data_IF_079260355835
#
_entry.id   IF_079260355835
#
_cell.length_a   1.000
_cell.length_b   1.000
_cell.length_c   1.000
_cell.angle_alpha   90.00
_cell.angle_beta   90.00
_cell.angle_gamma   90.00
#
_symmetry.space_group_name_H-M   'P 1'
#
loop_
_entity.id
_entity.type
_entity.pdbx_description
1 polymer ?
#
# COMPACT_ATOMS: atom_id res chain seq x y z
N UNK A 1 12.78 24.34 2.65
CA UNK A 1 12.26 23.65 3.20
C UNK A 1 10.94 22.42 2.87
N UNK A 2 9.82 22.81 2.80
CA UNK A 2 8.80 22.15 1.95
C UNK A 2 9.28 21.63 0.65
N UNK A 3 10.00 21.53 -0.02
CA UNK A 3 10.40 20.53 -1.48
C UNK A 3 11.00 19.73 -1.13
N UNK A 4 11.95 19.82 -0.10
CA UNK A 4 12.81 18.82 0.43
C UNK A 4 12.13 18.04 1.23
N UNK A 5 11.00 18.10 1.91
CA UNK A 5 10.41 17.52 2.89
C UNK A 5 9.77 16.51 1.93
N UNK A 6 8.23 17.10 0.62
CA UNK A 6 8.01 16.22 0.04
C UNK A 6 8.38 15.59 -1.20
N UNK A 7 10.20 16.01 -1.80
CA UNK A 7 10.69 14.96 -2.22
C UNK A 7 11.03 13.68 -1.41
N UNK A 8 11.66 13.95 -0.32
CA UNK A 8 12.20 12.97 0.53
C UNK A 8 10.78 11.69 0.49
N UNK A 9 9.60 12.52 1.23
CA UNK A 9 8.32 11.63 1.08
C UNK A 9 7.85 10.75 -0.29
N UNK A 10 8.03 11.58 -1.49
CA UNK A 10 8.34 11.07 -2.86
C UNK A 10 9.19 9.46 -2.77
N UNK A 11 10.18 9.81 -2.50
CA UNK A 11 11.46 9.04 -2.64
C UNK A 11 10.98 7.60 -1.95
N UNK A 12 10.71 7.95 -0.33
CA UNK A 12 10.31 7.24 0.57
C UNK A 12 9.18 6.19 0.53
N UNK A 13 7.96 7.00 -0.30
CA UNK A 13 6.88 6.20 -0.82
C UNK A 13 7.25 5.23 -1.94
N UNK A 14 7.90 5.94 -2.82
CA UNK A 14 8.42 4.73 -4.02
C UNK A 14 8.88 3.85 -3.51
N UNK A 15 10.22 3.64 -2.89
CA UNK A 15 10.74 2.67 -2.24
C UNK A 15 9.95 1.94 -1.52
N UNK A 16 9.58 2.22 -0.42
CA UNK A 16 8.25 1.53 0.01
C UNK A 16 7.63 0.29 -1.45
N UNK A 17 7.02 1.16 -2.00
CA UNK A 17 6.23 0.57 -3.21
C UNK A 17 6.86 -0.57 -3.99
N UNK A 18 8.46 -0.31 -4.13
CA UNK A 18 8.89 -1.41 -5.15
C UNK A 18 9.65 -2.36 -4.07
N UNK A 19 9.49 -2.31 -2.71
CA UNK A 19 9.88 -2.91 -1.69
C UNK A 19 8.18 -4.10 -1.80
N UNK A 20 7.28 -3.44 -1.31
CA UNK A 20 6.16 -3.90 -1.11
C UNK A 20 6.16 -5.16 -2.98
N UNK A 21 6.32 -4.51 -3.78
CA UNK A 21 6.48 -5.36 -5.16
C UNK A 21 7.54 -6.58 -4.89
N UNK A 22 8.46 -6.47 -4.48
CA UNK A 22 9.27 -7.42 -4.20
C UNK A 22 9.06 -8.55 -3.49
N UNK A 23 8.13 -8.37 -2.21
CA UNK A 23 7.67 -8.90 -1.63
C UNK A 23 6.35 -9.37 -2.07
N UNK A 24 5.78 -9.55 -2.31
CA UNK A 24 4.57 -10.12 -3.83
C UNK A 24 5.02 -11.02 -4.80
N UNK A 25 6.44 -10.38 -5.25
CA UNK A 25 6.88 -11.45 -6.27
C UNK A 25 7.75 -12.45 -5.62
N UNK A 26 8.29 -12.28 -4.45
CA UNK A 26 8.97 -13.35 -4.13
C UNK A 26 8.69 -13.78 -2.55
N UNK A 27 8.71 -15.10 -2.73
CA UNK A 27 8.26 -15.83 -1.48
C UNK A 27 9.31 -16.68 -0.62
N UNK A 28 10.51 -16.57 -1.36
CA UNK A 28 11.10 -17.90 -0.43
C UNK A 28 11.61 -17.24 0.71
N UNK A 29 11.51 -18.08 1.73
CA UNK A 29 11.92 -17.84 3.16
C UNK A 29 13.81 -17.81 3.32
N UNK A 30 14.25 -16.56 2.54
CA UNK A 30 16.13 -15.88 2.94
C UNK A 30 15.72 -14.88 3.69
N UNK A 31 17.71 -14.95 4.46
CA UNK A 31 17.57 -13.70 5.07
C UNK A 31 17.37 -12.32 4.29
N UNK A 32 17.43 -12.81 3.27
CA UNK A 32 17.59 -11.14 2.06
C UNK A 32 15.89 -10.75 2.36
N UNK A 33 14.87 -11.89 2.30
CA UNK A 33 13.19 -11.40 2.40
C UNK A 33 13.19 -10.81 3.54
N UNK A 34 13.36 -11.86 4.26
CA UNK A 34 13.17 -11.31 6.13
C UNK A 34 13.97 -9.55 6.12
N UNK A 35 14.61 -9.14 5.78
CA UNK A 35 15.23 -7.88 5.63
C UNK A 35 14.41 -6.99 4.87
N UNK A 36 14.01 -7.54 3.48
CA UNK A 36 12.95 -7.10 2.89
C UNK A 36 11.39 -6.86 3.65
N UNK A 37 11.38 -7.71 4.78
CA UNK A 37 9.79 -7.67 5.79
C UNK A 37 10.00 -6.50 6.28
N UNK A 38 11.63 -6.19 7.11
CA UNK A 38 12.03 -5.49 8.04
C UNK A 38 12.01 -3.73 7.69
N UNK A 39 12.48 -3.82 6.27
CA UNK A 39 12.45 -2.49 5.40
C UNK A 39 10.55 -2.13 5.26
N UNK A 40 10.07 -2.76 5.00
CA UNK A 40 8.91 -2.60 4.74
C UNK A 40 7.84 -1.74 6.34
N UNK A 41 8.27 -3.17 7.12
CA UNK A 41 7.83 -2.41 8.26
C UNK A 41 7.73 -1.02 8.89
N UNK A 42 9.67 -0.80 8.88
CA UNK A 42 10.03 0.08 9.45
C UNK A 42 10.33 1.53 8.80
N UNK A 43 10.22 1.08 7.26
CA UNK A 43 10.12 2.32 6.41
C UNK A 43 8.58 2.79 6.23
N UNK A 44 7.52 2.10 6.65
CA UNK A 44 6.04 2.06 7.01
C UNK A 44 5.70 2.87 8.30
N UNK A 45 5.86 2.25 8.79
CA UNK A 45 5.63 3.20 10.28
C UNK A 45 6.50 4.86 10.40
N UNK A 46 7.76 4.81 9.72
CA UNK A 46 8.51 5.92 9.62
C UNK A 46 8.16 7.20 8.33
N UNK A 47 7.54 6.39 7.48
CA UNK A 47 7.10 6.84 6.65
C UNK A 47 5.39 7.81 6.91
N UNK A 48 4.46 7.00 7.89
CA UNK A 48 2.97 7.02 7.91
C UNK A 48 3.22 8.98 8.48
N UNK A 49 4.03 9.12 9.71
CA UNK A 49 4.02 10.86 9.77
C UNK A 49 3.93 11.92 8.83
N UNK A 50 4.91 11.49 8.01
CA UNK A 50 5.87 12.03 6.64
C UNK A 50 4.22 12.42 5.97
N UNK A 51 3.31 11.24 5.53
CA UNK A 51 2.38 10.98 4.96
C UNK A 51 1.48 11.93 5.41
N UNK A 52 0.66 11.77 6.56
CA UNK A 52 0.05 12.07 7.31
C UNK A 52 0.21 13.87 7.29
N UNK A 53 1.23 14.08 7.40
CA UNK A 53 1.55 16.00 7.51
C UNK A 53 1.79 16.20 6.52
N UNK A 54 1.90 15.69 5.13
CA UNK A 54 1.59 15.87 3.74
C UNK A 54 -0.02 15.67 3.35
N UNK A 55 -0.70 15.22 3.73
CA UNK A 55 -2.21 14.77 3.41
C UNK A 55 -3.03 15.96 4.26
N UNK A 56 -2.42 16.24 5.38
CA UNK A 56 -3.44 17.61 6.39
C UNK A 56 -3.02 18.79 5.69
N UNK A 57 -1.81 19.26 4.90
CA UNK A 57 -1.24 19.87 4.34
C UNK A 57 -2.16 19.99 2.97
N UNK A 58 -2.69 18.88 2.48
CA UNK A 58 -3.10 19.30 1.31
C UNK A 58 -4.63 19.00 1.10
N UNK A 59 -4.88 18.50 2.26
CA UNK A 59 -6.61 19.02 2.89
C UNK A 59 -7.07 20.31 3.09
N UNK A 60 -5.82 20.95 3.94
CA UNK A 60 -5.86 22.49 4.42
C UNK A 60 -6.05 23.33 2.78
N UNK A 61 -4.80 22.74 1.98
CA UNK A 61 -4.93 23.59 0.36
C UNK A 61 -5.81 23.29 -0.41
N UNK A 62 -6.75 22.55 -0.48
CA UNK A 62 -7.38 21.54 -1.42
C UNK A 62 -9.26 21.71 -0.51
N UNK A 63 -9.23 22.27 0.36
CA UNK A 63 -10.53 22.24 0.72
C UNK A 63 -11.58 23.50 0.34
N UNK A 64 -11.39 24.90 -0.14
CA UNK A 64 -11.60 26.13 -0.78
C UNK A 64 -11.70 25.65 -2.03
N UNK A 65 -10.99 24.54 -2.80
CA UNK A 65 -11.02 23.93 -4.57
C UNK A 65 -11.59 22.55 -4.23
N UNK A 66 -11.91 21.88 -3.67
CA UNK A 66 -12.50 20.32 -3.94
C UNK A 66 -13.60 20.14 -4.18
N UNK A 67 -14.23 19.27 -5.28
CA UNK A 67 -15.42 19.15 -5.70
C UNK A 67 -16.03 18.56 -4.50
N UNK A 68 -17.49 18.58 -4.24
CA UNK A 68 -17.41 17.15 -3.16
C UNK A 68 -17.49 15.62 -3.13
N UNK A 69 -17.30 15.48 -4.60
CA UNK A 69 -16.79 14.00 -5.24
C UNK A 69 -15.62 13.73 -4.83
N UNK A 70 -14.97 14.99 -4.66
CA UNK A 70 -12.94 14.82 -4.50
C UNK A 70 -12.85 14.62 -3.20
N UNK A 71 -13.52 15.39 -2.19
CA UNK A 71 -13.79 15.40 -0.74
C UNK A 71 -14.18 14.38 -0.34
N UNK A 72 -14.84 13.61 -0.82
CA UNK A 72 -15.40 12.22 -0.27
C UNK A 72 -14.26 10.84 -0.41
N UNK A 73 -13.79 10.92 -1.81
CA UNK A 73 -12.77 10.38 -2.27
C UNK A 73 -11.57 10.41 -1.59
N UNK A 74 -11.32 11.65 -1.16
CA UNK A 74 -10.11 11.71 0.10
C UNK A 74 -10.17 11.77 1.22
N UNK A 75 -11.52 11.68 1.75
CA UNK A 75 -11.65 11.10 3.30
C UNK A 75 -11.92 9.54 3.25
N UNK A 76 -12.80 8.91 2.31
CA UNK A 76 -12.24 7.29 1.78
C UNK A 76 -10.73 7.00 2.01
N UNK A 77 -10.43 7.55 0.52
CA UNK A 77 -8.69 7.15 0.93
C UNK A 77 -8.31 7.41 2.16
N UNK A 78 -8.14 8.48 2.77
CA UNK A 78 -7.67 8.69 4.40
C UNK A 78 -7.61 7.62 5.03
N UNK A 79 -9.43 7.61 5.36
CA UNK A 79 -9.89 6.24 6.30
C UNK A 79 -9.32 5.15 6.09
N UNK A 80 -9.58 4.51 4.57
CA UNK A 80 -9.22 3.30 4.54
C UNK A 80 -7.44 3.05 4.53
N UNK A 81 -6.60 4.02 4.24
CA UNK A 81 -5.12 4.04 4.72
C UNK A 81 -4.83 4.28 6.66
N UNK A 82 -6.14 4.86 7.13
CA UNK A 82 -5.65 4.90 8.74
C UNK A 82 -6.11 3.61 9.13
N UNK A 83 -7.03 2.68 8.56
CA UNK A 83 -7.50 1.58 9.00
C UNK A 83 -6.39 0.59 8.53
N UNK A 84 -5.83 0.53 7.17
CA UNK A 84 -5.01 -0.46 6.59
C UNK A 84 -3.70 -0.21 7.31
N UNK A 85 -3.27 0.82 7.87
CA UNK A 85 -2.22 1.35 9.24
C UNK A 85 -2.42 0.68 10.33
N UNK A 86 -3.51 0.65 10.40
CA UNK A 86 -3.58 0.02 12.02
C UNK A 86 -3.73 -1.42 11.65
N UNK A 87 -3.91 -2.19 10.81
CA UNK A 87 -4.19 -3.63 10.57
C UNK A 87 -2.86 -3.99 10.25
N UNK A 88 -1.89 -3.12 9.64
CA UNK A 88 -0.18 -3.27 9.79
C UNK A 88 0.63 -3.48 10.66
N UNK A 89 -0.26 -2.49 11.70
CA UNK A 89 0.32 -2.84 13.38
C UNK A 89 0.21 -4.14 13.63
N UNK A 90 -1.03 -4.23 13.59
CA UNK A 90 -1.86 -5.35 14.26
C UNK A 90 -1.19 -6.73 14.29
N UNK A 91 -0.74 -6.54 12.59
CA UNK A 91 -0.08 -7.74 12.33
C UNK A 91 1.70 -7.65 12.97
N UNK A 92 1.78 -6.75 12.87
CA UNK A 92 3.55 -6.46 13.97
C UNK A 92 2.95 -7.24 15.12
N UNK A 93 2.43 -7.23 16.02
CA UNK A 93 1.80 -7.28 17.07
C UNK A 93 1.34 -8.96 17.19
N UNK A 94 0.57 -9.49 16.33
CA UNK A 94 0.08 -10.96 16.66
C UNK A 94 0.89 -11.89 15.63
N UNK A 95 1.42 -11.10 14.93
CA UNK A 95 2.52 -11.61 13.86
C UNK A 95 1.58 -12.03 13.17
N UNK A 96 1.99 -12.65 11.41
CA UNK A 96 1.01 -13.08 10.35
C UNK A 96 1.22 -14.43 10.55
N UNK A 97 -0.01 -14.99 11.64
CA UNK A 97 -0.25 -16.46 11.70
C UNK A 97 -1.24 -16.82 11.12
N UNK A 98 -1.72 -18.41 10.43
CA UNK A 98 -2.64 -18.20 9.88
C UNK A 98 -4.20 -17.89 10.38
N UNK A 99 -4.53 -18.17 11.61
CA UNK A 99 -4.93 -17.82 12.49
C UNK A 99 -5.57 -15.84 12.51
N UNK A 100 -4.30 -15.44 11.79
CA UNK A 100 -4.56 -14.43 11.53
C UNK A 100 -4.26 -13.20 10.45
N UNK A 101 -4.41 -14.14 9.59
CA UNK A 101 -4.00 -14.28 7.89
C UNK A 101 -5.30 -12.91 7.20
N UNK A 102 -6.57 -13.00 8.22
CA UNK A 102 -7.47 -11.95 7.09
C UNK A 102 -6.98 -10.59 7.76
N UNK A 103 -6.08 -10.43 8.64
CA UNK A 103 -5.41 -8.62 8.90
C UNK A 103 -4.31 -8.68 7.48
N UNK A 104 -3.69 -9.50 6.82
CA UNK A 104 -2.67 -9.13 5.97
C UNK A 104 -3.59 -9.10 4.79
N UNK A 105 -5.00 -9.52 4.39
CA UNK A 105 -5.53 -9.09 3.47
C UNK A 105 -6.09 -7.86 3.56
N UNK A 106 -6.64 -7.60 4.61
CA UNK A 106 -7.46 -6.08 5.23
C UNK A 106 -6.35 -5.36 4.65
N UNK A 107 -4.94 -5.48 5.23
CA UNK A 107 -4.52 -4.86 5.60
C UNK A 107 -3.79 -4.45 3.75
N UNK A 108 -3.71 -5.24 2.84
CA UNK A 108 -3.68 -5.12 1.39
C UNK A 108 -5.07 -4.62 0.75
N UNK A 109 -6.22 -4.85 0.94
CA UNK A 109 -7.31 -4.19 0.33
C UNK A 109 -7.34 -2.79 0.45
N UNK A 110 -6.93 -2.41 1.97
CA UNK A 110 -7.07 -1.13 2.35
C UNK A 110 -6.28 -0.37 1.86
N UNK A 111 -5.25 -0.47 1.52
CA UNK A 111 -3.86 0.12 1.20
C UNK A 111 -4.13 0.56 -0.33
N UNK A 112 -5.02 -0.64 -1.11
CA UNK A 112 -4.96 -0.40 -2.49
C UNK A 112 -5.95 0.43 -2.69
N UNK A 113 -7.26 0.37 -1.85
CA UNK A 113 -8.58 1.30 -1.60
C UNK A 113 -8.25 2.85 -1.39
N UNK A 114 -7.61 2.82 -0.34
CA UNK A 114 -6.81 4.15 0.04
C UNK A 114 -6.37 4.80 -1.68
N UNK A 115 -5.13 4.39 -2.02
CA UNK A 115 -4.08 4.52 -2.90
C UNK A 115 -5.43 4.97 -4.63
N UNK A 116 -6.48 4.09 -4.50
CA UNK A 116 -7.19 4.08 -6.23
C UNK A 116 -7.94 5.62 -5.57
N UNK A 117 -8.22 5.60 -4.21
CA UNK A 117 -9.42 6.59 -4.24
C UNK A 117 -8.69 8.30 -3.71
N UNK A 118 -7.33 8.25 -3.15
CA UNK A 118 -6.89 9.25 -3.25
C UNK A 118 -6.15 9.85 -5.18
N UNK A 119 -5.63 8.57 -5.50
CA UNK A 119 -5.34 9.33 -7.04
C UNK A 119 -6.68 9.53 -7.51
N UNK A 120 -8.06 9.31 -7.72
CA UNK A 120 -9.19 9.72 -8.13
C UNK A 120 -9.62 10.97 -7.50
N UNK A 121 -9.34 11.25 -6.43
CA UNK A 121 -9.86 12.38 -5.88
C UNK A 121 -8.70 13.63 -6.06
N UNK A 122 -7.87 13.39 -6.10
CA UNK A 122 -6.80 14.46 -6.56
C UNK A 122 -6.86 14.90 -8.10
N UNK A 123 -7.14 13.66 -9.28
CA UNK A 123 -7.18 13.22 -10.28
C UNK A 123 -8.22 14.57 -11.00
N UNK A 124 -8.94 14.97 -9.99
CA UNK A 124 -10.70 15.32 -10.12
C UNK A 124 -9.87 16.91 -9.44
N UNK A 125 -8.93 17.33 -9.09
CA UNK A 125 -8.25 18.74 -8.15
C UNK A 125 -7.19 18.70 -9.15
N UNK A 126 -6.93 18.01 -10.09
CA UNK A 126 -5.39 18.49 -10.93
C UNK A 126 -5.49 19.82 -12.07
N UNK A 127 -7.15 19.71 -12.36
CA UNK A 127 -7.79 20.74 -13.41
C UNK A 127 -7.59 21.90 -12.39
N UNK A 128 -7.16 21.85 -11.29
CA UNK A 128 -7.48 23.75 -11.04
C UNK A 128 -6.42 23.90 -9.58
N UNK A 129 -5.24 23.16 -10.59
CA UNK A 129 -3.49 23.68 -10.36
C UNK A 129 -2.82 24.51 -11.59
N UNK A 130 -2.06 25.22 -10.45
CA UNK A 130 -1.14 26.20 -10.92
C UNK A 130 0.43 25.34 -11.13
N UNK A 131 0.93 25.71 -12.43
CA UNK A 131 2.17 25.58 -12.96
C UNK A 131 3.06 25.02 -11.61
N UNK A 132 3.54 25.89 -10.70
CA UNK A 132 4.34 25.40 -10.03
C UNK A 132 4.11 24.34 -8.84
N UNK A 133 2.62 24.66 -8.88
CA UNK A 133 1.65 23.44 -7.76
C UNK A 133 1.98 22.20 -8.48
N UNK A 134 1.96 21.77 -9.58
CA UNK A 134 2.00 20.83 -10.97
C UNK A 134 3.41 20.09 -10.49
N UNK A 135 4.52 20.98 -10.34
CA UNK A 135 5.39 20.20 -10.19
C UNK A 135 5.96 19.35 -8.54
N UNK A 136 5.05 19.40 -7.68
CA UNK A 136 4.70 19.08 -5.96
C UNK A 136 3.66 17.98 -6.46
N UNK A 137 3.09 18.14 -7.45
CA UNK A 137 1.91 17.05 -7.74
C UNK A 137 1.82 16.01 -8.46
N UNK A 138 3.28 15.81 -9.19
CA UNK A 138 3.88 15.41 -10.20
C UNK A 138 4.70 14.11 -9.33
N UNK A 139 5.13 14.34 -8.09
CA UNK A 139 6.02 14.03 -7.00
C UNK A 139 5.04 12.05 -6.28
N UNK A 140 3.80 13.48 -5.68
CA UNK A 140 2.46 12.44 -5.26
C UNK A 140 1.95 11.68 -5.98
N UNK A 141 1.69 12.01 -6.99
CA UNK A 141 1.10 10.98 -8.31
C UNK A 141 1.99 9.34 -8.75
N UNK A 142 3.66 10.03 -8.82
CA UNK A 142 4.64 8.86 -8.72
C UNK A 142 4.51 7.49 -7.80
N UNK A 143 4.55 8.53 -6.39
CA UNK A 143 4.49 7.37 -4.92
C UNK A 143 3.12 6.41 -5.52
N UNK A 144 2.26 7.37 -5.42
CA UNK A 144 1.05 6.86 -5.66
C UNK A 144 0.22 5.87 -6.37
N UNK A 145 0.77 5.89 -7.93
CA UNK A 145 0.67 5.13 -9.31
C UNK A 145 2.05 4.15 -8.98
N UNK A 146 3.36 4.44 -8.22
CA UNK A 146 4.15 3.13 -8.09
C UNK A 146 3.30 2.19 -7.46
N UNK A 147 2.57 2.32 -6.30
CA UNK A 147 1.94 1.47 -5.60
C UNK A 147 0.68 0.95 -6.22
N UNK A 148 0.20 1.41 -7.02
CA UNK A 148 -1.20 0.39 -8.11
C UNK A 148 -0.56 -0.09 -8.65
N UNK A 149 1.13 -0.03 -9.50
CA UNK A 149 1.36 -0.93 -10.63
C UNK A 149 1.82 -2.04 -9.72
N UNK A 150 2.66 -2.11 -8.22
CA UNK A 150 3.14 -3.01 -7.91
C UNK A 150 1.82 -4.18 -7.52
N UNK A 151 0.46 -3.16 -7.13
CA UNK A 151 -0.36 -4.31 -6.51
C UNK A 151 -1.46 -4.89 -7.30
N UNK A 152 -1.01 -4.34 -9.09
CA UNK A 152 -1.33 -5.04 -10.35
C UNK A 152 -0.86 -6.24 -10.62
N UNK A 153 0.69 -6.19 -10.04
CA UNK A 153 1.67 -7.22 -10.34
C UNK A 153 1.18 -8.60 -9.05
N UNK A 154 -0.37 -8.90 -9.08
CA UNK A 154 -0.15 -10.47 -8.34
C UNK A 154 -0.09 -11.44 -9.53
N UNK A 155 0.86 -12.37 -9.77
CA UNK A 155 0.68 -13.25 -10.29
C UNK A 155 -0.61 -14.01 -9.70
N UNK A 156 -1.53 -14.83 -10.42
CA UNK A 156 -2.40 -15.26 -10.25
C UNK A 156 -1.80 -16.23 -9.43
N UNK A 157 -2.37 -16.87 -8.27
CA UNK A 157 -1.45 -17.89 -7.88
C UNK A 157 -1.60 -19.19 -8.70
N UNK A 158 -0.56 -20.09 -8.63
CA UNK A 158 -0.73 -20.95 -9.58
C UNK A 158 -2.10 -22.39 -9.72
N UNK A 159 -2.86 -22.04 -10.21
CA UNK A 159 -4.14 -22.83 -10.68
C UNK A 159 -3.30 -23.88 -11.14
N UNK A 160 -2.77 -25.05 -10.13
CA UNK A 160 -2.18 -26.12 -10.60
C UNK A 160 -0.88 -26.94 -9.63
N UNK A 161 -1.31 -27.21 -8.17
CA UNK A 161 -0.94 -28.23 -7.34
C UNK A 161 -1.88 -29.49 -7.64
N UNK A 162 -1.40 -30.52 -8.89
CA UNK A 162 -2.31 -31.60 -8.67
C UNK A 162 -2.33 -32.25 -7.55
N UNK A 163 -3.67 -33.06 -7.26
CA UNK A 163 -3.95 -33.67 -5.90
C UNK A 163 -3.61 -34.65 -6.41
N UNK A 164 -2.08 -35.37 -5.99
CA UNK A 164 -1.46 -36.46 -6.13
C UNK A 164 -0.80 -36.92 -5.39
N UNK A 165 -1.37 -36.93 -3.93
CA UNK A 165 -1.03 -38.29 -2.91
C UNK A 165 -2.33 -38.23 -2.41
N UNK A 166 -2.85 -39.77 -2.58
CA UNK A 166 -3.43 -40.50 -1.63
C UNK A 166 -4.67 -41.80 -2.26
N UNK A 167 -4.09 -42.37 -3.31
CA UNK A 167 -4.99 -43.45 -2.71
C UNK A 167 -3.95 -44.85 -2.98
N UNK A 168 -2.77 -45.13 -2.25
CA UNK A 168 -2.54 -46.69 -2.17
C UNK A 168 -1.85 -46.78 -0.97
N UNK A 169 -3.01 -46.94 -0.10
CA UNK A 169 -2.69 -47.43 0.95
C UNK A 169 -3.15 -49.03 0.92
N UNK A 170 -2.05 -49.97 0.95
CA UNK A 170 -3.23 -51.58 0.73
C UNK A 170 -3.83 -51.88 1.90
N UNK A 171 -4.89 -52.35 2.34
CA UNK A 171 -5.22 -53.05 2.89
C UNK A 171 -5.01 -53.71 3.40
N UNK A 172 -4.23 -54.66 4.86
CA UNK A 172 -3.63 -55.29 5.19
C UNK A 172 -5.30 -56.53 5.66
N UNK A 173 -5.47 -56.96 5.12
CA UNK A 173 -6.78 -57.95 5.86
C UNK A 173 -6.02 -58.94 7.09
N UNK A 174 -6.39 -59.09 8.21
CA UNK A 174 -6.43 -59.87 9.13
C UNK A 174 -7.39 -60.96 8.66
#
# INVERSE_FOLDING_TARGET
MLHRLSGLGGVLGLALCLNSGYLVATAEPSLFYLANVGFHVVGGVCFAPLLGVAVWRLWKWCKPRATALSRRLMALGGGALLVGFGAGLAIIYFGNTRDHRWLLDAHIVLCVVAIICMLMGLAFLRRQFSPAQRHAWRWALITVAGAVVVASFSPPAPCGAPRRFESSIPRCRR
#
